data_IF_445078981220
#
_entry.id   IF_445078981220
#
_cell.length_a   1.000
_cell.length_b   1.000
_cell.length_c   1.000
_cell.angle_alpha   90.00
_cell.angle_beta   90.00
_cell.angle_gamma   90.00
#
_symmetry.space_group_name_H-M   'P 1'
#
loop_
_entity.id
_entity.type
_entity.pdbx_description
1 polymer ?
#
# COMPACT_ATOMS: atom_id res chain seq x y z
N UNK A 1 -23.28 14.12 79.62
CA UNK A 1 -23.36 13.99 78.04
C UNK A 1 -21.90 13.37 77.90
N UNK A 2 -21.62 12.43 76.77
CA UNK A 2 -20.33 12.06 76.94
C UNK A 2 -19.02 12.93 75.77
N UNK A 3 -18.12 13.23 76.03
CA UNK A 3 -17.04 14.03 74.89
C UNK A 3 -16.98 12.88 73.20
N UNK A 4 -16.73 11.72 73.74
CA UNK A 4 -17.00 10.80 73.23
C UNK A 4 -17.66 11.05 71.52
N UNK A 5 -18.46 11.77 71.64
CA UNK A 5 -19.99 11.86 70.68
C UNK A 5 -19.60 13.03 69.02
N UNK A 6 -18.98 13.85 70.35
CA UNK A 6 -17.89 15.33 69.54
C UNK A 6 -16.94 15.01 68.55
N UNK A 7 -15.98 13.88 69.14
CA UNK A 7 -14.94 13.62 68.35
C UNK A 7 -14.97 12.51 67.22
N UNK A 8 -16.54 11.86 67.18
CA UNK A 8 -16.92 10.95 66.08
C UNK A 8 -17.30 11.81 65.06
N UNK A 9 -18.24 12.98 65.23
CA UNK A 9 -18.57 13.90 64.30
C UNK A 9 -17.27 14.74 63.88
N UNK A 10 -16.27 14.98 64.62
CA UNK A 10 -14.93 15.37 63.67
C UNK A 10 -14.76 14.87 62.68
N UNK A 11 -14.45 13.42 63.18
CA UNK A 11 -13.64 12.25 62.39
C UNK A 11 -14.81 12.20 60.68
N UNK A 12 -15.71 11.97 61.01
CA UNK A 12 -16.37 11.81 59.63
C UNK A 12 -16.57 13.22 58.99
N UNK A 13 -16.20 14.72 59.51
CA UNK A 13 -16.12 15.88 58.75
C UNK A 13 -15.20 16.14 57.81
N UNK A 14 -13.65 15.11 58.19
CA UNK A 14 -12.78 14.90 57.82
C UNK A 14 -12.35 13.68 56.16
N UNK A 15 -13.13 13.44 56.40
CA UNK A 15 -13.10 12.12 55.36
C UNK A 15 -13.66 12.90 53.92
N UNK A 16 -14.37 14.22 54.25
CA UNK A 16 -15.39 14.80 53.23
C UNK A 16 -14.20 15.37 51.90
N UNK A 17 -13.06 15.77 52.18
CA UNK A 17 -11.93 16.35 51.76
C UNK A 17 -11.00 15.64 50.25
N UNK A 18 -11.28 14.36 50.19
CA UNK A 18 -10.22 13.58 49.46
C UNK A 18 -10.82 13.28 47.81
N UNK A 19 -11.31 14.60 47.44
CA UNK A 19 -11.81 14.46 45.99
C UNK A 19 -10.33 15.03 45.21
N UNK A 20 -9.32 14.45 45.48
CA UNK A 20 -8.43 15.13 44.71
C UNK A 20 -8.29 14.80 43.07
N UNK A 21 -9.04 15.66 42.34
CA UNK A 21 -9.10 15.34 40.89
C UNK A 21 -7.71 15.34 39.98
N UNK A 22 -7.48 14.53 39.52
CA UNK A 22 -6.18 14.58 39.03
C UNK A 22 -6.18 15.49 38.13
N UNK A 23 -5.18 16.10 37.52
CA UNK A 23 -4.90 17.53 37.00
C UNK A 23 -5.09 16.60 35.59
N UNK A 24 -6.32 17.10 34.55
CA UNK A 24 -6.43 16.58 33.19
C UNK A 24 -5.08 17.15 32.74
N UNK A 25 -3.92 15.99 32.30
CA UNK A 25 -3.06 16.80 31.31
C UNK A 25 -3.69 17.17 30.37
N UNK A 26 -3.02 18.65 30.22
CA UNK A 26 -3.26 19.38 29.13
C UNK A 26 -3.74 18.77 28.11
N UNK A 27 -4.66 18.14 27.08
CA UNK A 27 -4.50 18.08 25.44
C UNK A 27 -3.32 18.84 24.62
N UNK A 28 -2.38 18.50 24.39
CA UNK A 28 -1.63 18.87 23.61
C UNK A 28 -1.56 19.08 22.43
N UNK A 29 -1.90 20.30 21.94
CA UNK A 29 -2.53 20.94 20.66
C UNK A 29 -1.45 20.22 18.97
N UNK A 30 -1.23 19.51 18.91
CA UNK A 30 -0.57 19.29 17.77
C UNK A 30 -0.59 20.10 17.10
N UNK A 31 0.76 20.63 16.57
CA UNK A 31 0.85 22.10 15.72
C UNK A 31 0.68 21.23 13.94
N UNK A 32 0.15 22.17 13.33
CA UNK A 32 0.49 21.92 11.96
C UNK A 32 1.54 21.03 11.55
N UNK A 33 2.54 21.38 11.74
CA UNK A 33 3.76 21.29 11.65
C UNK A 33 4.63 19.91 12.19
N UNK A 34 4.15 19.98 13.09
CA UNK A 34 4.14 18.45 14.03
C UNK A 34 3.68 17.39 13.10
N UNK A 35 2.13 17.21 13.29
CA UNK A 35 1.76 16.74 12.53
C UNK A 35 2.27 16.27 11.24
N UNK A 36 2.42 17.03 10.07
CA UNK A 36 3.08 17.14 8.76
C UNK A 36 4.16 16.26 9.17
N UNK A 37 5.55 16.84 9.75
CA UNK A 37 6.69 16.00 10.07
C UNK A 37 6.52 14.46 10.53
N UNK A 38 5.46 14.39 11.29
CA UNK A 38 4.85 12.82 11.72
C UNK A 38 4.61 12.14 10.67
N UNK A 39 4.14 12.82 9.83
CA UNK A 39 3.30 12.49 8.22
C UNK A 39 4.28 11.96 7.78
N UNK A 40 5.37 12.76 7.09
CA UNK A 40 6.76 12.61 6.57
C UNK A 40 7.16 11.21 6.80
N UNK A 41 7.40 11.17 8.27
CA UNK A 41 8.63 10.18 8.78
C UNK A 41 7.80 9.09 8.71
N UNK A 42 6.31 9.04 9.12
CA UNK A 42 6.01 7.54 9.10
C UNK A 42 5.45 6.97 7.11
N UNK A 43 5.88 7.75 6.14
CA UNK A 43 5.39 7.33 5.26
C UNK A 43 6.55 7.07 4.73
N UNK A 44 7.69 7.79 5.11
CA UNK A 44 9.39 6.91 4.54
C UNK A 44 9.47 5.53 5.10
N UNK A 45 9.10 5.57 6.22
CA UNK A 45 9.51 4.00 7.35
C UNK A 45 8.68 3.29 6.27
N UNK A 46 7.28 3.57 5.76
CA UNK A 46 6.45 2.63 4.78
C UNK A 46 7.08 2.48 3.90
N UNK A 47 7.50 3.27 3.25
CA UNK A 47 8.44 3.42 2.08
C UNK A 47 9.82 2.52 1.96
N UNK A 48 10.35 2.66 3.17
CA UNK A 48 11.49 1.68 3.17
C UNK A 48 11.18 0.40 3.70
N UNK A 49 10.11 -0.13 4.48
CA UNK A 49 9.86 -1.67 4.53
C UNK A 49 9.53 -2.04 3.26
N UNK A 50 8.47 -0.97 2.33
CA UNK A 50 7.86 -2.09 1.19
C UNK A 50 9.36 -2.23 0.40
N UNK A 51 10.32 -1.27 0.40
CA UNK A 51 11.55 -1.18 -0.96
C UNK A 51 12.42 -2.82 -0.36
N UNK A 52 12.62 -2.80 1.09
CA UNK A 52 13.28 -4.05 1.87
C UNK A 52 12.63 -5.41 1.16
N UNK A 53 10.90 -5.36 1.02
CA UNK A 53 10.16 -6.77 0.89
C UNK A 53 10.31 -6.97 -0.54
N UNK A 54 10.30 -5.92 -1.10
CA UNK A 54 10.48 -6.04 -2.67
C UNK A 54 11.98 -6.31 -3.35
N UNK A 55 12.65 -5.99 -2.46
CA UNK A 55 14.50 -6.65 -2.69
C UNK A 55 14.40 -8.20 -2.07
N UNK A 56 13.91 -8.36 -1.29
CA UNK A 56 13.93 -9.52 -0.40
C UNK A 56 13.05 -10.30 -1.53
N UNK A 57 12.17 -10.16 -1.76
CA UNK A 57 10.94 -10.65 -3.33
C UNK A 57 11.91 -11.03 -4.29
N UNK A 58 12.22 -10.22 -5.17
CA UNK A 58 13.48 -10.20 -5.94
C UNK A 58 14.60 -11.11 -5.70
N UNK A 59 14.90 -10.77 -4.42
CA UNK A 59 16.55 -12.04 -4.12
C UNK A 59 15.76 -13.57 -4.10
N UNK A 60 14.25 -13.68 -3.41
CA UNK A 60 14.04 -15.19 -3.05
C UNK A 60 13.46 -15.74 -4.56
N UNK A 61 13.62 -15.38 -5.52
CA UNK A 61 12.73 -15.93 -6.49
C UNK A 61 13.84 -15.39 -7.59
N UNK A 62 15.14 -14.90 -7.62
CA UNK A 62 16.52 -15.21 -8.28
C UNK A 62 15.96 -13.76 -9.85
N UNK A 63 14.87 -12.84 -9.51
CA UNK A 63 15.03 -12.02 -10.26
C UNK A 63 15.79 -11.34 -10.80
N UNK A 64 16.15 -10.73 -12.07
CA UNK A 64 16.89 -9.75 -12.59
C UNK A 64 15.99 -8.87 -13.07
N UNK A 65 15.48 -7.35 -12.33
CA UNK A 65 14.63 -6.79 -12.52
C UNK A 65 15.08 -5.24 -12.74
N UNK A 66 14.61 -4.10 -13.73
CA UNK A 66 15.28 -3.09 -13.76
C UNK A 66 14.14 -2.17 -13.06
N UNK A 67 14.72 -1.10 -12.47
CA UNK A 67 13.88 -0.28 -11.07
C UNK A 67 14.10 0.78 -12.09
N UNK A 68 12.62 1.61 -12.46
CA UNK A 68 12.46 3.19 -12.93
C UNK A 68 12.24 4.07 -11.92
N UNK A 69 12.16 4.90 -12.40
CA UNK A 69 12.50 6.00 -11.84
C UNK A 69 11.09 6.11 -11.19
N UNK A 70 10.12 6.01 -11.30
CA UNK A 70 8.98 6.11 -10.21
C UNK A 70 9.04 5.20 -8.73
N UNK A 71 10.06 3.75 -9.28
CA UNK A 71 10.07 2.77 -7.80
C UNK A 71 9.31 1.47 -8.74
N UNK A 72 8.97 1.24 -9.98
CA UNK A 72 8.26 0.19 -10.54
C UNK A 72 9.65 -0.59 -11.00
N UNK A 73 9.20 -1.99 -10.99
CA UNK A 73 10.14 -3.09 -11.23
C UNK A 73 9.36 -3.79 -12.19
N UNK A 74 10.65 -4.21 -13.55
CA UNK A 74 9.76 -5.02 -14.29
C UNK A 74 11.37 -5.91 -14.95
N UNK A 75 10.50 -7.10 -14.99
CA UNK A 75 11.52 -7.92 -16.21
C UNK A 75 10.95 -8.64 -17.22
N UNK A 76 11.12 -8.73 -18.28
CA UNK A 76 10.63 -9.81 -19.84
C UNK A 76 11.12 -10.77 -19.64
N UNK A 77 10.51 -11.64 -19.56
CA UNK A 77 10.68 -13.14 -19.06
C UNK A 77 10.70 -13.83 -20.47
N UNK A 78 9.96 -13.43 -21.10
CA UNK A 78 10.17 -13.75 -22.92
C UNK A 78 9.58 -12.45 -24.14
N UNK A 79 10.18 -12.45 -24.51
CA UNK A 79 10.08 -11.71 -25.38
C UNK A 79 9.13 -11.85 -26.76
N UNK A 80 8.48 -10.98 -26.75
CA UNK A 80 7.39 -10.81 -28.13
C UNK A 80 8.17 -10.09 -29.26
N UNK A 81 7.38 -10.34 -30.38
CA UNK A 81 7.99 -10.16 -32.04
C UNK A 81 6.89 -9.03 -32.15
N UNK A 82 6.16 -8.41 -31.37
CA UNK A 82 5.09 -6.99 -31.80
C UNK A 82 5.96 -5.84 -31.32
N UNK A 83 5.10 -4.87 -31.89
CA UNK A 83 5.41 -3.11 -31.69
C UNK A 83 5.57 -2.72 -30.25
N UNK A 84 6.44 -1.96 -29.86
CA UNK A 84 6.48 -1.77 -28.70
C UNK A 84 4.89 -0.86 -28.39
N UNK A 85 4.28 -1.05 -27.46
CA UNK A 85 3.12 -0.06 -26.33
C UNK A 85 3.18 1.72 -26.43
N UNK A 86 2.72 1.96 -27.11
CA UNK A 86 2.55 3.30 -26.75
C UNK A 86 1.31 4.30 -26.11
N UNK A 87 1.38 5.24 -25.77
CA UNK A 87 0.26 6.10 -24.87
C UNK A 87 -1.17 6.07 -25.86
N UNK A 88 -1.96 5.85 -25.15
CA UNK A 88 -3.44 5.96 -26.66
C UNK A 88 -3.62 4.69 -27.22
N UNK A 89 -2.96 3.42 -26.94
CA UNK A 89 -3.18 2.17 -27.53
C UNK A 89 -3.84 1.78 -26.78
N UNK A 90 -4.86 0.75 -27.60
CA UNK A 90 -5.40 -0.61 -26.55
C UNK A 90 -4.66 -1.33 -26.05
N UNK A 91 -4.24 -1.95 -24.84
CA UNK A 91 -3.81 -3.12 -24.55
C UNK A 91 -4.58 -4.30 -23.90
N UNK A 92 -4.49 -5.18 -24.06
CA UNK A 92 -5.01 -6.42 -23.31
C UNK A 92 -4.28 -7.84 -23.01
N UNK A 93 -4.18 -7.96 -21.65
CA UNK A 93 -3.35 -8.89 -21.03
C UNK A 93 -4.29 -10.55 -20.21
N UNK A 94 -3.28 -11.31 -20.62
CA UNK A 94 -3.31 -12.21 -19.68
C UNK A 94 -2.74 -12.13 -18.49
N UNK A 95 -3.34 -12.04 -17.24
CA UNK A 95 -2.42 -11.81 -16.18
C UNK A 95 -2.69 -12.86 -15.02
N UNK A 96 -1.69 -12.68 -13.94
CA UNK A 96 -2.17 -13.50 -12.40
C UNK A 96 -1.62 -11.85 -11.51
N UNK A 97 -2.19 -11.75 -10.80
CA UNK A 97 -1.96 -10.92 -9.68
C UNK A 97 -1.90 -11.34 -8.60
N UNK A 98 -0.34 -11.04 -7.87
CA UNK A 98 -0.35 -12.07 -6.37
C UNK A 98 0.06 -10.73 -5.52
N UNK A 99 -0.11 -11.12 -4.15
CA UNK A 99 0.53 -10.07 -3.29
C UNK A 99 2.11 -10.31 -2.95
N UNK A 100 2.68 -9.28 -2.55
CA UNK A 100 4.01 -9.83 -2.61
C UNK A 100 4.52 -10.64 -1.65
N UNK A 101 3.59 -11.18 -0.71
CA UNK A 101 3.72 -12.77 0.52
C UNK A 101 3.40 -13.91 -0.97
N UNK A 102 2.94 -13.80 -1.82
CA UNK A 102 2.69 -14.56 -2.93
C UNK A 102 1.16 -15.28 -2.85
N UNK A 103 0.33 -14.53 -2.51
CA UNK A 103 -1.38 -14.77 -2.29
C UNK A 103 -1.44 -14.35 -3.92
N UNK A 104 -2.07 -15.52 -4.50
CA UNK A 104 -2.94 -14.92 -5.46
C UNK A 104 -4.34 -14.07 -5.30
N UNK A 105 -4.27 -12.95 -6.24
CA UNK A 105 -5.98 -11.96 -5.44
C UNK A 105 -6.59 -11.99 -6.91
N UNK A 106 -6.21 -11.68 -8.09
CA UNK A 106 -6.69 -11.66 -9.04
C UNK A 106 -5.65 -12.74 -10.40
N UNK A 107 -6.40 -13.24 -11.48
CA UNK A 107 -6.08 -14.38 -12.18
C UNK A 107 -7.10 -13.99 -13.85
N UNK A 108 -6.76 -13.86 -14.97
CA UNK A 108 -7.46 -13.89 -16.20
C UNK A 108 -8.27 -14.98 -16.26
N UNK A 109 -7.71 -15.80 -15.80
CA UNK A 109 -8.78 -16.93 -15.82
C UNK A 109 -10.05 -17.07 -15.16
N UNK A 110 -9.88 -16.36 -13.93
CA UNK A 110 -10.86 -16.41 -13.05
C UNK A 110 -11.89 -15.30 -12.92
N UNK A 111 -11.35 -14.39 -13.66
CA UNK A 111 -12.00 -12.90 -13.69
C UNK A 111 -11.92 -12.05 -14.94
N UNK A 112 -10.97 -13.02 -15.74
CA UNK A 112 -11.44 -12.19 -17.14
C UNK A 112 -10.41 -11.56 -17.58
N UNK A 113 -9.64 -11.42 -19.24
CA UNK A 113 -8.66 -10.87 -19.45
C UNK A 113 -8.51 -9.36 -19.27
N UNK A 114 -7.96 -8.46 -19.09
CA UNK A 114 -7.83 -7.37 -18.20
C UNK A 114 -7.69 -6.67 -19.90
N UNK A 115 -8.24 -5.10 -19.89
CA UNK A 115 -7.96 -4.55 -21.37
C UNK A 115 -8.47 -3.25 -20.72
N UNK A 116 -7.46 -2.07 -21.32
CA UNK A 116 -7.61 -1.09 -21.02
C UNK A 116 -6.97 -0.20 -22.52
N UNK A 117 -6.95 1.12 -22.30
CA UNK A 117 -6.50 2.52 -23.32
C UNK A 117 -5.09 3.13 -22.36
N UNK A 118 -4.05 2.95 -22.46
CA UNK A 118 -2.74 3.62 -21.70
C UNK A 118 -2.74 5.19 -21.98
N UNK A 119 -2.61 5.35 -20.40
CA UNK A 119 -3.14 7.02 -20.27
C UNK A 119 -4.50 7.61 -20.30
N UNK A 120 -5.28 6.62 -20.06
CA UNK A 120 -6.55 7.04 -19.57
C UNK A 120 -6.86 7.16 -18.16
N UNK A 121 -5.84 6.26 -17.48
CA UNK A 121 -6.32 6.33 -15.84
C UNK A 121 -7.31 5.27 -15.20
N UNK A 122 -7.66 4.69 -16.47
CA UNK A 122 -8.69 3.35 -16.27
C UNK A 122 -8.19 2.02 -15.33
N UNK A 123 -6.54 2.26 -15.17
CA UNK A 123 -6.28 1.39 -13.85
C UNK A 123 -5.39 1.67 -13.25
N UNK A 124 -4.76 1.13 -12.44
CA UNK A 124 -3.28 1.56 -11.59
C UNK A 124 -2.46 1.88 -13.01
N UNK A 125 -1.68 3.35 -12.11
CA UNK A 125 -0.83 4.09 -13.05
C UNK A 125 0.36 3.20 -13.05
N UNK A 126 0.43 2.18 -12.17
CA UNK A 126 1.94 1.37 -11.91
C UNK A 126 2.00 0.31 -13.20
N UNK A 127 0.32 -0.48 -13.60
CA UNK A 127 0.09 -0.64 -14.92
C UNK A 127 0.37 0.04 -16.27
N UNK A 128 -0.27 0.82 -15.72
CA UNK A 128 -0.04 2.04 -17.02
C UNK A 128 1.30 2.17 -17.68
N UNK A 129 2.44 2.79 -16.45
CA UNK A 129 3.40 2.78 -16.41
C UNK A 129 4.43 1.57 -17.33
N UNK A 130 4.11 0.59 -16.31
CA UNK A 130 4.69 -1.10 -17.11
C UNK A 130 4.35 -1.43 -18.19
N UNK A 131 3.66 -0.77 -18.98
CA UNK A 131 2.74 -1.72 -20.10
C UNK A 131 4.23 -0.62 -21.40
N UNK A 132 4.37 0.62 -20.99
CA UNK A 132 5.28 1.54 -21.80
C UNK A 132 6.87 0.85 -22.48
N UNK A 133 6.94 -0.19 -21.53
CA UNK A 133 8.16 -0.95 -21.18
C UNK A 133 7.87 -2.52 -22.15
N UNK A 134 7.10 -2.46 -22.68
CA UNK A 134 6.92 -3.85 -23.39
C UNK A 134 6.64 -3.65 -24.52
N UNK A 135 6.26 -4.82 -25.50
CA UNK A 135 6.09 -5.59 -26.65
C UNK A 135 4.87 -5.81 -26.77
N UNK A 136 3.67 -5.79 -27.62
CA UNK A 136 2.73 -6.82 -28.14
C UNK A 136 3.51 -8.43 -28.17
N UNK A 137 3.11 -9.13 -27.68
CA UNK A 137 3.55 -10.70 -27.05
C UNK A 137 4.29 -11.12 -26.14
N UNK A 138 5.58 -9.79 -25.23
CA UNK A 138 5.87 -9.95 -24.44
C UNK A 138 5.27 -10.89 -23.06
N UNK A 139 6.08 -11.70 -22.24
CA UNK A 139 5.47 -12.22 -20.95
C UNK A 139 6.73 -11.33 -19.94
N UNK A 140 6.34 -10.75 -19.06
CA UNK A 140 6.40 -10.13 -18.23
C UNK A 140 5.88 -10.34 -17.15
N UNK A 141 6.87 -10.00 -15.61
CA UNK A 141 6.74 -9.93 -14.23
C UNK A 141 6.94 -8.69 -13.79
N UNK A 142 5.94 -8.18 -13.34
CA UNK A 142 6.20 -6.57 -12.95
C UNK A 142 6.08 -6.50 -11.61
N UNK A 143 6.39 -5.57 -10.66
CA UNK A 143 6.58 -5.63 -9.19
C UNK A 143 5.92 -4.05 -9.05
N UNK A 144 4.62 -3.58 -8.85
CA UNK A 144 3.89 -2.38 -8.64
C UNK A 144 4.13 -1.66 -7.15
N UNK A 145 4.81 -0.73 -6.45
CA UNK A 145 4.66 -0.47 -5.16
C UNK A 145 3.44 0.49 -4.79
N UNK A 146 2.86 0.33 -3.59
CA UNK A 146 1.53 0.56 -3.44
C UNK A 146 1.12 2.11 -3.91
N UNK A 147 1.72 2.52 -3.75
CA UNK A 147 2.09 4.30 -4.58
C UNK A 147 1.65 4.44 -5.65
N UNK A 148 2.02 3.46 -6.45
CA UNK A 148 1.25 3.24 -7.77
C UNK A 148 0.21 2.17 -8.71
N UNK A 149 0.17 1.81 -7.00
CA UNK A 149 -0.99 0.78 -6.71
C UNK A 149 -2.60 1.15 -6.64
N UNK A 150 -2.79 0.43 -6.02
CA UNK A 150 -3.84 1.04 -4.94
C UNK A 150 -4.01 1.84 -3.93
N UNK A 151 -2.98 2.55 -3.59
CA UNK A 151 -2.40 3.30 -2.34
C UNK A 151 -2.96 2.32 -1.02
N UNK A 152 -3.42 3.62 -0.36
CA UNK A 152 -3.75 3.73 1.18
C UNK A 152 -5.30 3.15 1.94
N UNK A 153 -5.91 2.44 0.83
CA UNK A 153 -6.85 2.41 0.27
C UNK A 153 -7.45 0.77 0.08
N UNK A 154 -6.34 0.19 -1.08
CA UNK A 154 -6.54 -1.00 -1.08
C UNK A 154 -7.80 -0.87 -2.70
N UNK A 155 -8.61 -1.82 -2.70
CA UNK A 155 -9.46 -2.00 -3.83
C UNK A 155 -11.30 -1.87 -3.13
N UNK A 156 -11.12 -1.81 -2.14
CA UNK A 156 -12.39 -2.40 -1.59
C UNK A 156 -12.70 -3.79 -1.87
N UNK A 157 -11.98 -4.40 -2.13
CA UNK A 157 -12.48 -6.11 -2.30
C UNK A 157 -11.43 -7.00 -1.95
N UNK A 158 -10.09 -7.66 -2.73
CA UNK A 158 -9.30 -7.97 -2.42
C UNK A 158 -8.12 -7.85 -2.34
N UNK A 159 -7.55 -6.80 -2.48
CA UNK A 159 -6.52 -5.92 -2.63
C UNK A 159 -6.32 -4.93 -1.55
N UNK A 160 -5.67 -5.17 -0.45
CA UNK A 160 -5.85 -4.85 1.33
C UNK A 160 -5.04 -2.94 1.03
N UNK A 161 -5.14 -2.09 1.93
CA UNK A 161 -4.50 -1.24 2.14
C UNK A 161 -2.56 -1.62 1.81
N UNK A 162 -1.82 -0.43 1.19
CA UNK A 162 -0.79 -0.67 1.38
C UNK A 162 -0.09 -1.52 0.21
N UNK A 163 -1.01 -2.62 -0.54
CA UNK A 163 -0.22 -3.54 -1.23
C UNK A 163 0.66 -3.60 -2.18
N UNK A 164 1.72 -3.92 -2.05
CA UNK A 164 2.96 -4.08 -3.18
C UNK A 164 1.69 -5.45 -4.04
N UNK A 165 1.83 -4.87 -5.39
CA UNK A 165 1.51 -5.90 -6.66
C UNK A 165 2.49 -7.02 -7.34
N UNK A 166 2.11 -7.89 -7.52
CA UNK A 166 3.51 -8.75 -8.20
C UNK A 166 2.06 -9.12 -9.28
N UNK A 167 2.56 -8.59 -10.55
CA UNK A 167 2.08 -9.34 -11.46
C UNK A 167 2.85 -10.23 -12.41
N UNK A 168 2.30 -11.28 -13.04
CA UNK A 168 2.95 -12.59 -14.27
C UNK A 168 2.03 -11.91 -15.11
N UNK A 169 2.20 -11.03 -16.17
CA UNK A 169 1.53 -10.91 -17.18
C UNK A 169 1.67 -10.98 -18.73
N UNK A 170 1.01 -11.52 -19.99
CA UNK A 170 1.33 -11.81 -21.11
C UNK A 170 0.51 -10.60 -22.02
N UNK A 171 1.48 -10.15 -22.41
CA UNK A 171 0.39 -9.16 -23.52
C UNK A 171 -0.31 -9.56 -24.60
N UNK A 172 -1.58 -9.58 -25.00
CA UNK A 172 -1.76 -10.64 -25.96
C UNK A 172 -1.99 -9.30 -27.59
N UNK A 173 -1.55 -9.58 -28.26
CA UNK A 173 -1.62 -9.44 -29.55
C UNK A 173 -3.40 -9.42 -29.78
N UNK A 174 -4.53 -8.54 -29.59
CA UNK A 174 -5.50 -8.19 -30.23
C UNK A 174 -5.45 -7.05 -31.08
N UNK A 175 -5.83 -7.29 -32.49
CA UNK A 175 -5.98 -6.67 -33.83
C UNK A 175 -7.06 -5.93 -33.13
#
# INVERSE_FOLDING_TARGET
>A
MRPVFKYMILSVLLALFSCGGQPEKPMQTVTKDEMKSSMEKANRYLMNEEEEDIANYIQRHGLEMTKTGTGLRYQIMKQGNGTLIERGQKVTMEYELHSIAGDLIYSSDNDGVKSFVVGEGTVESGLEEAVTYLHRGDVAKVIIPFHLAYGLHGDDNRIPEYATLVYTMKITDNQ
#
